data_IF_808560642842
#
_entry.id   IF_808560642842
#
_cell.length_a   1.000
_cell.length_b   1.000
_cell.length_c   1.000
_cell.angle_alpha   90.00
_cell.angle_beta   90.00
_cell.angle_gamma   90.00
#
_symmetry.space_group_name_H-M   'P 1'
#
loop_
_entity.id
_entity.type
_entity.pdbx_description
1 polymer ?
#
# COMPACT_ATOMS: atom_id res chain seq x y z
N UNK A 1 16.86 12.77 1.80
CA UNK A 1 15.62 12.29 2.24
C UNK A 1 15.51 12.77 3.84
N UNK A 2 16.65 13.18 4.95
CA UNK A 2 16.14 13.52 6.18
C UNK A 2 15.55 14.52 6.16
N UNK A 3 15.55 16.03 5.20
CA UNK A 3 14.86 16.78 5.35
C UNK A 3 13.90 16.70 5.05
N UNK A 4 13.39 15.59 4.32
CA UNK A 4 11.95 16.26 3.94
C UNK A 4 11.43 15.00 4.78
N UNK A 5 11.78 14.52 5.75
CA UNK A 5 10.94 13.58 6.66
C UNK A 5 10.52 15.08 7.90
N UNK A 6 11.76 15.53 8.27
CA UNK A 6 11.72 16.59 8.95
C UNK A 6 11.06 18.03 8.84
N UNK A 7 10.50 18.22 7.80
CA UNK A 7 10.07 19.34 7.24
C UNK A 7 8.57 19.27 6.14
N UNK A 8 8.38 18.44 5.60
CA UNK A 8 7.54 17.30 4.47
C UNK A 8 6.70 16.53 5.09
N UNK A 9 6.07 15.92 4.65
CA UNK A 9 5.11 14.54 4.54
C UNK A 9 5.71 13.28 4.34
N UNK A 10 5.29 12.54 5.34
CA UNK A 10 6.01 11.36 5.60
C UNK A 10 6.98 10.90 5.64
N UNK A 11 7.77 9.91 4.91
CA UNK A 11 8.79 9.35 5.29
C UNK A 11 9.55 10.05 4.55
N UNK A 12 10.71 10.81 3.89
CA UNK A 12 11.43 11.65 2.96
C UNK A 12 12.19 10.16 2.24
N UNK A 13 12.57 9.57 2.61
CA UNK A 13 13.60 8.58 1.68
C UNK A 13 12.42 7.83 0.96
N UNK A 14 11.32 7.27 1.25
CA UNK A 14 9.85 6.70 0.30
C UNK A 14 9.74 7.53 -0.80
N UNK A 15 9.70 8.80 -0.34
CA UNK A 15 9.10 9.88 -1.04
C UNK A 15 10.21 9.87 -2.32
N UNK A 16 11.92 9.55 -2.07
CA UNK A 16 12.84 9.80 -3.12
C UNK A 16 12.39 8.74 -4.26
N UNK A 17 12.16 7.67 -3.71
CA UNK A 17 12.57 6.22 -3.80
C UNK A 17 10.97 6.51 -5.12
N UNK A 18 9.77 6.73 -4.39
CA UNK A 18 8.75 6.63 -5.24
C UNK A 18 8.76 7.98 -6.26
N UNK A 19 9.33 8.86 -5.77
CA UNK A 19 9.66 10.05 -7.45
C UNK A 19 10.84 9.29 -8.12
N UNK A 20 11.34 9.07 -7.77
CA UNK A 20 12.56 7.85 -9.10
C UNK A 20 11.78 6.64 -9.88
N UNK A 21 10.94 6.17 -9.01
CA UNK A 21 10.17 5.33 -9.87
C UNK A 21 8.83 6.06 -10.70
N UNK A 22 8.21 6.53 -10.26
CA UNK A 22 7.53 7.24 -11.27
C UNK A 22 7.39 8.07 -12.26
N UNK A 23 8.33 8.80 -12.09
CA UNK A 23 9.44 9.47 -13.40
C UNK A 23 10.03 8.80 -14.72
N UNK A 24 10.04 7.20 -14.34
CA UNK A 24 10.55 6.66 -14.89
C UNK A 24 9.22 5.94 -16.39
N UNK A 25 7.55 6.13 -15.58
CA UNK A 25 6.08 5.57 -16.08
C UNK A 25 5.83 6.41 -16.95
N UNK A 26 5.94 7.00 -17.34
CA UNK A 26 5.59 7.65 -19.02
C UNK A 26 6.64 7.31 -19.54
N UNK A 27 7.49 7.28 -19.71
CA UNK A 27 9.00 6.87 -20.72
C UNK A 27 8.17 5.25 -21.19
N UNK A 28 8.25 4.10 -20.07
CA UNK A 28 7.63 3.07 -20.33
C UNK A 28 6.48 3.01 -20.52
N UNK A 29 5.21 3.86 -20.54
CA UNK A 29 4.24 3.53 -20.98
C UNK A 29 4.13 4.11 -22.57
N UNK A 30 5.18 4.99 -23.15
CA UNK A 30 4.99 5.55 -24.37
C UNK A 30 5.72 4.43 -25.12
N UNK A 31 6.87 4.38 -24.63
CA UNK A 31 8.19 2.61 -25.35
C UNK A 31 6.84 1.81 -25.41
N UNK A 32 6.12 1.13 -24.77
CA UNK A 32 4.96 0.27 -24.67
C UNK A 32 4.06 0.33 -26.07
N UNK A 33 3.32 1.53 -25.97
CA UNK A 33 2.24 1.68 -26.83
C UNK A 33 3.51 2.33 -28.26
N UNK A 34 4.37 2.39 -28.32
CA UNK A 34 5.41 2.59 -29.74
C UNK A 34 5.81 1.01 -30.58
N UNK A 35 6.09 0.68 -29.49
CA UNK A 35 5.66 -0.86 -29.47
C UNK A 35 4.52 -2.03 -30.11
N UNK A 36 3.70 -1.44 -29.87
CA UNK A 36 2.40 -1.64 -30.33
C UNK A 36 1.80 -1.46 -31.65
N UNK A 37 2.54 -0.08 -31.99
CA UNK A 37 1.85 0.76 -33.04
C UNK A 37 3.07 0.20 -34.09
N UNK A 38 4.35 -0.04 -33.87
CA UNK A 38 5.31 -0.99 -35.04
C UNK A 38 4.93 -2.45 -34.90
N UNK A 39 3.80 -3.06 -34.28
CA UNK A 39 3.57 -4.13 -34.70
C UNK A 39 4.43 -5.26 -34.12
N UNK A 40 5.66 -4.93 -33.53
CA UNK A 40 6.42 -5.73 -32.31
C UNK A 40 5.39 -6.40 -30.81
N UNK A 41 5.05 -5.46 -30.69
CA UNK A 41 3.68 -6.05 -29.52
C UNK A 41 2.33 -6.33 -30.20
N UNK A 42 1.87 -7.41 -29.98
CA UNK A 42 0.99 -7.80 -30.28
C UNK A 42 -0.02 -6.75 -28.94
N UNK A 43 -1.44 -5.78 -29.91
CA UNK A 43 -2.09 -5.04 -29.09
C UNK A 43 -2.83 -6.10 -27.89
N UNK A 44 -2.99 -7.48 -27.86
CA UNK A 44 -3.37 -8.09 -26.95
C UNK A 44 -2.95 -8.42 -25.64
N UNK A 45 -1.30 -8.78 -26.12
CA UNK A 45 -0.30 -8.53 -24.82
C UNK A 45 -0.89 -7.12 -23.98
N UNK A 46 -0.25 -5.67 -24.73
CA UNK A 46 -0.78 -4.89 -24.49
C UNK A 46 -2.06 -4.54 -23.45
N UNK A 47 -2.92 -4.66 -23.54
CA UNK A 47 -4.27 -5.04 -23.23
C UNK A 47 -4.40 -5.77 -21.46
N UNK A 48 -3.60 -6.92 -21.86
CA UNK A 48 -3.28 -7.59 -21.11
C UNK A 48 -2.51 -7.59 -19.67
N UNK A 49 -1.01 -6.38 -20.24
CA UNK A 49 -0.15 -5.89 -18.97
C UNK A 49 -1.04 -4.85 -18.14
N UNK A 50 -2.14 -4.56 -19.15
CA UNK A 50 -2.63 -3.05 -18.16
C UNK A 50 -4.05 -3.75 -17.76
N UNK A 51 -4.41 -5.11 -17.39
CA UNK A 51 -5.60 -5.24 -16.64
C UNK A 51 -4.67 -5.97 -15.97
N UNK A 52 -3.34 -6.80 -16.03
CA UNK A 52 -2.92 -7.10 -14.82
C UNK A 52 -2.36 -6.46 -13.74
N UNK A 53 -1.69 -5.26 -14.78
CA UNK A 53 -1.28 -3.71 -13.27
C UNK A 53 -2.89 -3.09 -12.47
N UNK A 54 -3.65 -3.21 -13.39
CA UNK A 54 -4.57 -2.83 -12.27
C UNK A 54 -5.21 -4.06 -11.20
N UNK A 55 -4.94 -5.32 -11.50
CA UNK A 55 -6.16 -6.11 -10.75
C UNK A 55 -4.32 -7.05 -9.53
N UNK A 56 -3.38 -6.31 -10.01
CA UNK A 56 -2.13 -6.87 -9.04
C UNK A 56 -2.35 -5.55 -8.04
N UNK A 57 -2.61 -4.00 -8.74
CA UNK A 57 -2.96 -2.95 -7.79
C UNK A 57 -3.73 -3.35 -6.91
N UNK A 58 -4.79 -3.31 -7.31
CA UNK A 58 -6.71 -3.68 -6.57
C UNK A 58 -6.02 -4.87 -5.35
N UNK A 59 -4.79 -5.92 -5.95
CA UNK A 59 -5.06 -6.76 -4.77
C UNK A 59 -4.06 -6.60 -3.73
N UNK A 60 -2.81 -5.35 -3.95
CA UNK A 60 -2.09 -5.21 -3.07
C UNK A 60 -3.02 -4.11 -1.85
N UNK A 61 -4.00 -3.49 -2.68
CA UNK A 61 -4.89 -2.60 -1.69
C UNK A 61 -5.61 -3.13 -0.74
N UNK A 62 -6.10 -4.12 -1.80
CA UNK A 62 -6.87 -5.52 -0.79
C UNK A 62 -6.67 -6.00 0.41
N UNK A 63 -5.20 -6.13 -0.09
CA UNK A 63 -4.40 -6.99 1.62
C UNK A 63 -3.80 -5.57 2.34
N UNK A 64 -3.61 -4.90 1.63
CA UNK A 64 -3.30 -3.99 3.05
C UNK A 64 -4.61 -2.92 3.42
N UNK A 65 -5.53 -3.13 3.32
CA UNK A 65 -6.67 -2.74 3.73
C UNK A 65 -7.21 -3.54 4.76
N UNK A 66 -6.72 -4.93 4.85
CA UNK A 66 -7.09 -5.83 5.75
C UNK A 66 -6.41 -5.87 7.22
N UNK A 67 -7.64 -5.62 7.69
CA UNK A 67 -7.52 -5.64 9.25
C UNK A 67 -8.12 -6.38 10.35
N UNK A 68 -7.67 -7.00 10.85
CA UNK A 68 -7.97 -8.55 11.75
C UNK A 68 -8.63 -6.93 12.96
N UNK A 69 -10.07 -7.52 13.37
CA UNK A 69 -10.85 -6.75 14.61
C UNK A 69 -11.08 -7.90 16.00
N UNK A 70 -9.87 -7.30 16.67
CA UNK A 70 -10.03 -8.09 18.21
C UNK A 70 -11.23 -6.98 19.00
N UNK A 71 -12.08 -7.79 18.91
CA UNK A 71 -13.00 -7.56 20.79
C UNK A 71 -12.43 -7.08 21.90
N UNK A 72 -12.23 -6.65 22.43
CA UNK A 72 -12.11 -6.05 23.73
C UNK A 72 -13.18 -5.52 24.66
N UNK A 73 -13.14 -6.59 25.60
CA UNK A 73 -14.37 -6.11 26.56
C UNK A 73 -13.69 -5.11 27.58
N UNK A 74 -14.41 -3.97 27.84
CA UNK A 74 -13.40 -3.32 28.88
C UNK A 74 -14.67 -3.61 30.26
N UNK A 75 -13.57 -3.49 31.18
CA UNK A 75 -14.60 -4.25 32.77
C UNK A 75 -15.22 -3.42 33.11
N UNK A 76 -16.41 -3.55 34.08
CA UNK A 76 -17.26 -3.24 33.99
C UNK A 76 -17.06 -2.04 35.49
N UNK A 77 -17.09 -0.76 35.21
CA UNK A 77 -16.97 0.16 36.49
C UNK A 77 -18.00 0.00 37.37
N UNK A 78 -17.96 -0.74 38.44
CA UNK A 78 -19.63 -0.37 39.54
C UNK A 78 -19.11 1.09 40.22
N UNK A 79 -19.41 2.24 40.09
CA UNK A 79 -20.33 3.10 41.23
C UNK A 79 -21.19 3.25 41.77
N UNK A 80 -20.99 2.58 43.23
CA UNK A 80 -21.89 2.13 44.00
C UNK A 80 -22.79 1.11 43.62
N UNK A 81 -24.20 1.55 44.04
CA UNK A 81 -25.00 0.10 43.33
C UNK A 81 -25.24 0.24 42.21
N UNK A 82 -25.25 0.67 41.18
CA UNK A 82 -25.68 1.26 39.78
C UNK A 82 -24.28 0.41 38.66
N UNK A 83 -24.36 -0.91 38.16
CA UNK A 83 -23.51 -1.45 37.32
C UNK A 83 -23.96 -0.49 36.04
N UNK A 84 -22.42 0.20 35.38
CA UNK A 84 -22.53 0.52 34.33
C UNK A 84 -22.09 -0.68 33.13
N UNK A 85 -22.98 -0.46 31.95
CA UNK A 85 -23.30 -1.67 31.53
C UNK A 85 -21.60 -1.68 30.72
N UNK A 86 -21.08 -2.77 30.07
CA UNK A 86 -19.84 -3.13 30.02
C UNK A 86 -19.56 -2.78 28.18
N UNK A 87 -19.27 -1.75 28.15
CA UNK A 87 -18.79 -1.31 25.93
C UNK A 87 -18.03 -2.35 25.50
N UNK A 88 -18.32 -3.11 25.14
CA UNK A 88 -17.55 -3.96 23.91
C UNK A 88 -17.04 -3.40 22.42
N UNK A 89 -15.65 -2.84 23.09
CA UNK A 89 -14.83 -2.19 21.82
C UNK A 89 -14.65 -3.44 20.75
N UNK A 90 -14.01 -2.65 19.35
CA UNK A 90 -12.93 -3.88 18.61
C UNK A 90 -11.27 -2.72 18.67
N UNK A 91 -10.06 -3.71 18.57
CA UNK A 91 -8.99 -3.21 18.29
C UNK A 91 -8.76 -3.92 17.23
N UNK A 92 -8.76 -2.41 15.94
CA UNK A 92 -8.16 -3.11 14.77
C UNK A 92 -6.50 -3.24 14.54
N UNK A 93 -6.49 -4.60 14.25
CA UNK A 93 -5.00 -5.17 13.61
C UNK A 93 -4.76 -4.56 12.12
N UNK A 94 -3.79 -4.31 11.98
CA UNK A 94 -3.22 -4.71 10.61
C UNK A 94 -2.49 -5.63 10.14
N UNK A 95 -3.05 -6.30 8.90
CA UNK A 95 -2.39 -7.16 8.57
C UNK A 95 -1.16 -7.02 8.68
N UNK A 96 -0.81 -6.02 7.66
CA UNK A 96 0.57 -5.72 7.68
C UNK A 96 0.90 -4.35 8.58
N UNK A 97 1.69 -3.91 9.22
CA UNK A 97 2.18 -3.15 10.12
C UNK A 97 3.17 -2.45 9.36
N UNK A 98 3.95 -2.87 8.54
CA UNK A 98 5.49 -2.34 8.16
C UNK A 98 5.14 -1.43 6.70
N UNK A 99 3.84 -1.79 6.16
CA UNK A 99 3.70 -1.25 4.73
C UNK A 99 4.61 -1.20 3.94
N UNK A 100 5.45 0.11 2.94
CA UNK A 100 6.10 -0.12 2.21
C UNK A 100 7.25 -0.79 2.45
N UNK A 101 7.62 -0.73 3.91
CA UNK A 101 9.11 -0.84 3.54
C UNK A 101 9.80 -2.19 3.39
N UNK A 102 8.94 -3.62 3.74
CA UNK A 102 9.33 -4.37 3.25
C UNK A 102 9.55 -4.62 1.80
N UNK A 103 9.12 -4.47 0.99
CA UNK A 103 9.21 -4.27 -0.59
C UNK A 103 10.46 -3.74 -0.60
N UNK A 104 11.14 -2.48 -0.18
CA UNK A 104 11.65 -1.98 -0.29
C UNK A 104 13.05 -2.64 -0.51
N UNK A 105 13.01 -3.14 0.78
CA UNK A 105 13.98 -3.78 0.84
C UNK A 105 14.41 -4.78 0.28
N UNK A 106 13.91 -5.89 0.21
CA UNK A 106 13.72 -6.91 -0.74
C UNK A 106 13.89 -5.74 -2.18
N UNK A 107 13.97 -4.94 -2.66
CA UNK A 107 14.57 -4.36 -4.00
C UNK A 107 15.94 -4.00 -3.77
N UNK A 108 16.17 -3.10 -2.56
CA UNK A 108 17.72 -3.42 -2.38
C UNK A 108 18.89 -4.69 -2.01
N UNK A 109 17.96 -5.93 -1.67
CA UNK A 109 19.02 -6.74 -1.80
C UNK A 109 19.35 -7.45 -3.30
N UNK A 110 18.50 -7.81 -3.80
CA UNK A 110 18.48 -8.08 -5.69
C UNK A 110 19.15 -7.18 -6.32
N UNK A 111 18.97 -5.83 -6.06
CA UNK A 111 20.13 -4.47 -6.96
C UNK A 111 21.71 -4.59 -6.72
#
# INVERSE_FOLDING_TARGET
GEQVTERGIGNGISMLIFAGIVAGLPNAVGGTLELARTGELHLMMVLFLLVLAVVVTGFVVFVERGQRRITVNYAKRQQGRRVYAAQTTHLPLKLNMSGVIPPIFASSLIL
#
